data_IF_982279672957
#
_entry.id   IF_982279672957
#
_cell.length_a   1.000
_cell.length_b   1.000
_cell.length_c   1.000
_cell.angle_alpha   90.00
_cell.angle_beta   90.00
_cell.angle_gamma   90.00
#
_symmetry.space_group_name_H-M   'P 1'
#
loop_
_entity.id
_entity.type
_entity.pdbx_description
1 polymer ?
#
# COMPACT_ATOMS: atom_id res chain seq x y z
N UNK A 1 -27.86 1.49 0.83
CA UNK A 1 -27.41 1.42 2.07
C UNK A 1 -25.91 0.54 1.07
N UNK A 2 -25.04 1.16 1.62
CA UNK A 2 -23.84 0.49 1.47
C UNK A 2 -23.37 -0.04 2.23
N UNK A 3 -22.74 -1.57 1.80
CA UNK A 3 -21.87 -2.95 2.45
C UNK A 3 -21.07 -2.27 3.62
N UNK A 4 -20.63 -0.74 3.82
CA UNK A 4 -19.66 -0.43 4.48
C UNK A 4 -20.60 0.54 5.82
N UNK A 5 -21.86 0.39 5.64
CA UNK A 5 -22.88 1.14 6.47
C UNK A 5 -23.26 0.05 7.41
N UNK A 6 -23.28 -1.12 7.21
CA UNK A 6 -23.82 -2.52 7.40
C UNK A 6 -22.62 -3.00 8.69
N UNK A 7 -21.51 -2.82 7.69
CA UNK A 7 -20.18 -3.37 8.75
C UNK A 7 -20.00 -2.36 10.03
N UNK A 8 -20.74 -1.29 10.15
CA UNK A 8 -20.63 0.15 11.02
C UNK A 8 -21.90 -0.20 12.06
N UNK A 9 -23.15 -0.52 11.39
CA UNK A 9 -24.56 -0.52 12.10
C UNK A 9 -24.39 -1.55 13.12
N UNK A 10 -24.03 -2.43 13.25
CA UNK A 10 -23.63 -3.64 14.24
C UNK A 10 -22.93 -3.47 15.56
N UNK A 11 -22.21 -2.13 15.92
CA UNK A 11 -21.78 -1.90 17.19
C UNK A 11 -20.30 -2.68 17.19
N UNK A 12 -20.06 -3.16 16.04
CA UNK A 12 -18.89 -4.31 16.17
C UNK A 12 -17.62 -3.00 15.53
N UNK A 13 -16.45 -2.96 16.37
CA UNK A 13 -15.30 -2.70 16.06
C UNK A 13 -14.37 -3.90 14.91
N UNK A 14 -14.74 -3.24 13.58
CA UNK A 14 -13.94 -3.96 12.11
C UNK A 14 -12.89 -3.81 12.84
N UNK A 15 -12.27 -5.25 12.78
CA UNK A 15 -10.86 -5.26 12.49
C UNK A 15 -9.45 -4.77 11.53
N UNK A 16 -8.48 -4.05 12.02
CA UNK A 16 -7.37 -3.53 10.73
C UNK A 16 -7.54 -4.97 9.38
N UNK A 17 -7.35 -5.89 10.12
CA UNK A 17 -6.97 -6.67 8.76
C UNK A 17 -8.45 -7.03 8.09
N UNK A 18 -9.36 -7.08 8.93
CA UNK A 18 -10.96 -6.50 7.79
C UNK A 18 -10.47 -5.70 6.70
N UNK A 19 -10.27 -4.76 7.39
CA UNK A 19 -10.31 -3.02 6.23
C UNK A 19 -9.29 -3.54 4.91
N UNK A 20 -7.84 -4.22 5.84
CA UNK A 20 -6.60 -4.63 5.05
C UNK A 20 -6.77 -5.56 4.02
N UNK A 21 -8.28 -6.40 4.07
CA UNK A 21 -8.52 -7.85 3.35
C UNK A 21 -9.41 -7.10 2.00
N UNK A 22 -10.38 -6.13 2.74
CA UNK A 22 -10.93 -5.26 1.60
C UNK A 22 -10.06 -4.66 0.85
N UNK A 23 -9.45 -3.43 1.43
CA UNK A 23 -8.19 -2.92 -0.07
C UNK A 23 -7.48 -3.52 -0.89
N UNK A 24 -7.31 -4.89 -0.26
CA UNK A 24 -6.40 -5.69 -0.83
C UNK A 24 -7.49 -6.00 -2.22
N UNK A 25 -8.76 -6.91 -2.13
CA UNK A 25 -9.63 -6.83 -3.30
C UNK A 25 -10.26 -5.32 -4.37
N UNK A 26 -10.24 -4.69 -3.18
CA UNK A 26 -10.34 -3.18 -4.36
C UNK A 26 -9.03 -2.63 -5.17
N UNK A 27 -7.78 -2.71 -4.63
CA UNK A 27 -7.04 -2.79 -5.44
C UNK A 27 -6.91 -4.15 -7.05
N UNK A 28 -7.62 -5.57 -6.69
CA UNK A 28 -7.23 -5.91 -7.84
C UNK A 28 -8.86 -5.63 -8.76
N UNK A 29 -9.85 -5.26 -8.35
CA UNK A 29 -10.75 -4.97 -8.97
C UNK A 29 -11.08 -3.51 -9.00
N UNK A 30 -10.01 -2.53 -8.54
CA UNK A 30 -9.86 -1.20 -9.55
C UNK A 30 -10.81 -0.39 -8.88
N UNK A 31 -11.63 -0.72 -7.20
CA UNK A 31 -12.58 -0.24 -6.97
C UNK A 31 -12.31 0.67 -5.88
N UNK A 32 -12.50 2.57 -6.73
CA UNK A 32 -11.62 3.01 -5.87
C UNK A 32 -12.27 4.13 -4.81
N UNK A 33 -13.68 3.64 -4.86
CA UNK A 33 -14.68 4.51 -3.76
C UNK A 33 -14.60 3.45 -2.54
N UNK A 34 -14.48 2.31 -2.47
CA UNK A 34 -14.58 1.62 -1.42
C UNK A 34 -13.07 1.31 -0.93
N UNK A 35 -11.64 0.86 -1.61
CA UNK A 35 -10.68 1.19 -1.52
C UNK A 35 -10.44 2.36 -0.67
N UNK A 36 -10.15 3.56 -1.27
CA UNK A 36 -10.18 4.76 -0.08
C UNK A 36 -10.94 4.74 1.06
N UNK A 37 -11.92 4.34 1.17
CA UNK A 37 -12.50 3.94 2.73
C UNK A 37 -12.06 2.99 3.14
N UNK A 38 -11.39 2.14 2.69
CA UNK A 38 -10.88 1.05 3.66
C UNK A 38 -9.34 1.51 3.74
N UNK A 39 -8.72 2.34 2.92
CA UNK A 39 -7.41 2.53 2.96
C UNK A 39 -7.31 3.95 4.33
N UNK A 40 -8.45 4.76 4.45
CA UNK A 40 -8.66 5.77 5.05
C UNK A 40 -9.01 4.85 6.90
N UNK A 41 -9.66 4.21 6.76
CA UNK A 41 -9.86 3.00 7.78
C UNK A 41 -8.61 2.98 8.39
N UNK A 42 -7.92 2.03 7.41
CA UNK A 42 -6.43 1.37 7.55
C UNK A 42 -5.71 2.47 8.76
N UNK A 43 -5.32 3.56 7.35
CA UNK A 43 -4.31 4.60 8.06
C UNK A 43 -5.10 5.20 9.42
N UNK A 44 -6.38 5.24 9.84
CA UNK A 44 -6.72 5.89 11.20
C UNK A 44 -6.25 4.88 12.34
N UNK A 45 -5.91 3.62 11.78
CA UNK A 45 -5.51 2.94 13.15
C UNK A 45 -4.21 2.76 13.40
N UNK A 46 -3.43 2.53 12.07
CA UNK A 46 -1.84 1.89 11.83
C UNK A 46 -1.54 3.12 10.84
N UNK A 47 -0.97 4.57 11.34
CA UNK A 47 -0.90 5.74 10.26
C UNK A 47 0.81 5.57 9.69
N UNK A 48 1.26 4.75 10.32
CA UNK A 48 2.78 4.42 9.99
C UNK A 48 2.95 2.91 9.07
N UNK A 49 1.54 2.39 8.40
CA UNK A 49 1.68 1.47 7.37
C UNK A 49 1.90 1.86 6.12
N UNK A 50 3.27 1.86 5.56
CA UNK A 50 3.65 2.71 4.18
C UNK A 50 2.21 1.92 3.08
N UNK A 51 2.31 0.99 2.92
CA UNK A 51 1.70 -0.59 1.98
C UNK A 51 0.24 0.31 1.93
N UNK A 52 0.07 1.03 2.70
CA UNK A 52 -1.48 0.99 2.99
C UNK A 52 -1.59 2.74 2.06
N UNK A 53 -0.81 3.75 1.94
CA UNK A 53 -0.36 4.84 1.51
C UNK A 53 -0.09 3.96 -0.43
N UNK A 54 0.50 3.32 -0.27
CA UNK A 54 1.15 3.11 -1.57
C UNK A 54 -0.06 2.29 -2.86
N UNK A 55 -0.87 1.51 -1.62
CA UNK A 55 -1.79 0.41 -2.63
C UNK A 55 -3.03 2.06 -3.02
N UNK A 56 -3.67 3.07 -1.63
CA UNK A 56 -4.08 3.97 -2.13
C UNK A 56 -3.77 5.28 -3.33
N UNK A 57 -2.55 5.53 -3.42
CA UNK A 57 -1.42 5.80 -4.37
C UNK A 57 -2.19 5.06 -5.56
N UNK A 58 -1.86 3.54 -5.91
CA UNK A 58 -1.98 3.14 -7.01
C UNK A 58 -3.49 3.33 -7.10
N UNK A 59 -4.35 2.67 -6.32
CA UNK A 59 -6.05 2.98 -6.63
C UNK A 59 -6.45 4.40 -7.81
N UNK A 60 -5.99 5.60 -7.10
CA UNK A 60 -6.00 6.55 -7.73
C UNK A 60 -5.47 7.03 -9.20
N UNK A 61 -4.31 6.67 -9.01
CA UNK A 61 -3.68 6.24 -10.21
C UNK A 61 -4.12 5.63 -11.45
N UNK A 62 -4.74 4.54 -10.88
CA UNK A 62 -5.78 3.23 -11.60
C UNK A 62 -6.83 4.23 -12.49
N UNK A 63 -7.44 5.09 -12.49
CA UNK A 63 -8.69 5.57 -12.86
C UNK A 63 -8.29 7.37 -13.31
N UNK A 64 -6.79 7.46 -13.92
CA UNK A 64 -6.44 8.91 -13.80
C UNK A 64 -6.57 9.52 -12.81
N UNK A 65 -6.71 9.71 -11.52
CA UNK A 65 -6.67 10.35 -10.79
C UNK A 65 -5.34 10.56 -10.20
N UNK A 66 -4.51 11.24 -11.23
CA UNK A 66 -3.01 11.48 -10.47
C UNK A 66 -2.59 12.60 -9.54
N UNK A 67 -3.43 13.65 -9.20
CA UNK A 67 -3.69 14.65 -8.18
C UNK A 67 -3.80 14.24 -6.67
N UNK A 68 -4.39 13.37 -6.88
CA UNK A 68 -5.09 12.29 -6.02
C UNK A 68 -3.85 11.49 -5.09
N UNK A 69 -3.53 10.33 -6.06
CA UNK A 69 -2.29 9.65 -6.09
C UNK A 69 -1.15 10.74 -5.43
N UNK A 70 -0.72 11.84 -5.63
CA UNK A 70 0.47 12.34 -5.72
C UNK A 70 0.34 13.01 -4.04
N UNK A 71 -0.93 13.31 -3.88
CA UNK A 71 -1.38 13.83 -2.10
C UNK A 71 -1.33 12.75 -1.43
N UNK A 72 -1.51 11.71 -1.90
CA UNK A 72 -1.36 10.47 -0.88
C UNK A 72 0.10 10.44 -0.54
N UNK A 73 0.64 10.55 -1.33
CA UNK A 73 2.40 10.47 -1.68
C UNK A 73 3.32 11.39 -0.42
N UNK A 74 2.44 12.34 -0.49
CA UNK A 74 2.45 13.54 -0.01
C UNK A 74 2.29 13.87 1.10
N UNK A 75 1.41 13.51 1.77
CA UNK A 75 0.97 13.27 2.58
C UNK A 75 1.36 12.08 3.76
N UNK A 76 1.76 10.52 3.26
CA UNK A 76 2.70 9.94 3.13
C UNK A 76 4.23 10.29 4.19
N UNK A 77 5.00 11.14 2.79
CA UNK A 77 5.96 12.09 3.06
C UNK A 77 6.27 12.61 4.35
N UNK A 78 5.40 13.40 4.26
CA UNK A 78 4.99 14.84 5.32
C UNK A 78 4.93 14.17 6.99
N UNK A 79 4.11 12.84 6.82
CA UNK A 79 4.13 11.87 8.13
C UNK A 79 5.44 11.19 8.39
N UNK A 80 6.04 11.42 7.60
CA UNK A 80 7.51 10.79 8.07
C UNK A 80 7.62 9.70 7.47
N UNK A 81 6.81 8.85 6.93
CA UNK A 81 6.63 7.57 6.79
C UNK A 81 7.26 7.09 5.23
N UNK A 82 8.20 6.33 5.31
CA UNK A 82 9.22 5.43 4.50
C UNK A 82 8.65 4.57 3.63
N UNK A 83 8.69 4.22 2.81
CA UNK A 83 8.51 3.13 2.10
C UNK A 83 9.54 1.86 2.71
N UNK A 84 9.01 0.60 3.56
CA UNK A 84 9.48 -0.15 4.17
C UNK A 84 10.66 -1.21 2.74
N UNK A 85 11.76 -1.25 3.50
CA UNK A 85 12.02 -2.19 2.31
C UNK A 85 11.90 -3.34 2.39
N UNK A 86 12.25 -4.14 1.32
CA UNK A 86 11.54 -5.50 1.08
C UNK A 86 12.43 -6.00 1.97
N UNK A 87 12.48 -6.99 3.44
CA UNK A 87 13.58 -7.68 3.39
C UNK A 87 13.28 -9.12 3.04
N UNK A 88 14.11 -10.08 2.67
CA UNK A 88 14.23 -11.36 2.18
C UNK A 88 15.50 -12.24 3.26
N UNK A 89 14.91 -12.76 4.00
CA UNK A 89 15.86 -14.14 4.76
C UNK A 89 16.27 -15.14 4.43
N UNK A 90 17.22 -15.47 3.87
CA UNK A 90 17.66 -16.60 3.43
C UNK A 90 18.44 -17.38 4.39
N UNK A 91 17.39 -18.52 5.22
CA UNK A 91 18.45 -19.49 6.34
C UNK A 91 19.16 -20.27 5.52
N UNK A 92 20.70 -19.72 5.61
CA UNK A 92 21.60 -20.88 5.36
C UNK A 92 22.55 -21.22 6.32
N UNK A 93 22.09 -22.71 6.62
CA UNK A 93 23.05 -22.90 7.91
C UNK A 93 24.30 -23.06 8.05
N UNK A 94 24.38 -22.09 9.70
CA UNK A 94 26.15 -21.51 9.47
C UNK A 94 25.96 -19.82 8.96
N UNK A 95 24.83 -19.27 8.98
CA UNK A 95 25.33 -17.80 8.62
C UNK A 95 24.17 -16.89 7.89
N UNK A 96 23.26 -16.30 8.33
CA UNK A 96 22.11 -15.90 7.43
C UNK A 96 22.35 -14.54 6.91
N UNK A 97 22.70 -14.63 5.65
CA UNK A 97 22.62 -12.63 5.27
C UNK A 97 21.49 -12.44 5.27
N UNK A 98 20.97 -10.63 5.78
CA UNK A 98 20.08 -10.21 5.27
C UNK A 98 20.46 -9.23 4.36
N UNK A 99 19.74 -9.65 2.81
CA UNK A 99 19.75 -8.67 1.92
C UNK A 99 18.29 -7.85 2.09
N UNK A 100 18.70 -6.34 2.23
CA UNK A 100 18.06 -5.12 2.19
C UNK A 100 17.56 -4.87 0.89
N UNK A 101 16.38 -5.31 0.33
CA UNK A 101 16.32 -4.54 -0.81
C UNK A 101 15.91 -2.89 -1.03
N UNK A 102 16.56 -2.25 -1.37
CA UNK A 102 16.83 -0.67 -0.74
C UNK A 102 17.89 0.12 -0.63
N UNK A 103 18.98 -0.69 -0.44
CA UNK A 103 20.32 0.24 -0.33
C UNK A 103 20.55 0.99 -0.94
N UNK A 104 20.63 2.09 -1.23
CA UNK A 104 20.86 3.65 -1.91
C UNK A 104 21.38 4.69 -0.97
N UNK A 105 22.56 4.62 -0.80
CA UNK A 105 23.79 5.85 -0.61
C UNK A 105 23.73 6.23 -1.99
N UNK A 106 23.46 7.35 -2.37
CA UNK A 106 23.26 8.47 -3.20
C UNK A 106 22.02 7.96 -4.04
N UNK A 107 21.44 8.94 -4.22
CA UNK A 107 20.71 9.31 -5.56
C UNK A 107 19.65 10.76 -5.12
N UNK A 108 20.07 12.06 -5.76
CA UNK A 108 19.49 13.35 -5.99
C UNK A 108 17.66 12.69 -6.03
N UNK A 109 16.73 13.12 -5.51
CA UNK A 109 15.57 13.44 -6.11
C UNK A 109 15.43 14.26 -7.47
N UNK A 110 15.04 12.82 -8.17
CA UNK A 110 14.21 12.80 -9.50
C UNK A 110 13.01 12.55 -9.44
N UNK A 111 12.25 13.02 -10.30
CA UNK A 111 10.68 12.93 -10.28
C UNK A 111 9.99 12.29 -11.46
N UNK A 112 10.85 11.18 -11.26
CA UNK A 112 10.69 10.05 -12.69
C UNK A 112 10.70 8.34 -12.02
N UNK A 113 10.13 8.13 -11.05
CA UNK A 113 9.99 6.83 -10.61
C UNK A 113 8.56 6.88 -11.13
N UNK A 114 8.58 5.97 -12.81
CA UNK A 114 7.70 5.45 -13.42
C UNK A 114 7.27 4.44 -12.35
N UNK A 115 5.91 4.35 -12.08
CA UNK A 115 5.36 3.23 -11.48
C UNK A 115 5.67 2.25 -12.43
N UNK A 116 6.54 1.44 -12.19
CA UNK A 116 6.74 -0.12 -12.84
C UNK A 116 5.78 -0.53 -11.86
N UNK A 117 4.54 -0.69 -11.88
CA UNK A 117 3.81 -1.88 -11.39
C UNK A 117 4.39 -3.16 -11.77
N UNK A 118 4.65 -3.57 -10.66
CA UNK A 118 5.22 -5.20 -10.27
C UNK A 118 4.74 -5.86 -11.92
N UNK A 119 5.02 -6.17 -13.41
CA UNK A 119 5.09 -6.89 -14.31
C UNK A 119 4.92 -8.27 -13.33
N UNK A 120 3.68 -8.93 -13.59
CA UNK A 120 3.59 -10.25 -13.15
C UNK A 120 4.33 -11.42 -14.05
N UNK A 121 5.51 -11.73 -12.89
CA UNK A 121 5.79 -13.06 -13.59
C UNK A 121 4.99 -14.17 -13.45
N UNK A 122 3.74 -14.19 -14.64
CA UNK A 122 3.38 -15.06 -14.59
C UNK A 122 4.10 -15.70 -16.09
N UNK A 123 5.03 -16.28 -16.28
CA UNK A 123 5.02 -17.33 -17.60
C UNK A 123 6.15 -18.21 -16.89
N UNK A 124 5.80 -19.25 -16.52
CA UNK A 124 6.83 -20.32 -16.74
C UNK A 124 5.82 -21.32 -16.43
N UNK A 125 4.96 -22.49 -17.25
CA UNK A 125 4.31 -23.35 -17.38
C UNK A 125 4.02 -24.37 -18.96
#
# INVERSE_FOLDING_TARGET
MSFIDRMRADGLEVPVSVWGAILGACRVHRNVEVGAVAAENVLAIEPNRSGTYLILAELYASVERLNEAERVLTRMKNSGVKKQPGCSWIEMNNGGCAFLSGDKSHLEFDVEARVEIVQPCWHSG
#
